data_IF_320866197830
#
_entry.id   IF_320866197830
#
_cell.length_a   1.000
_cell.length_b   1.000
_cell.length_c   1.000
_cell.angle_alpha   90.00
_cell.angle_beta   90.00
_cell.angle_gamma   90.00
#
_symmetry.space_group_name_H-M   'P 1'
#
loop_
_entity.id
_entity.type
_entity.pdbx_description
1 polymer ?
#
# COMPACT_ATOMS: atom_id res chain seq x y z
N UNK A 1 0.78 17.70 13.86
CA UNK A 1 0.58 17.77 12.57
C UNK A 1 0.48 19.24 12.21
N UNK A 2 1.81 19.25 11.57
CA UNK A 2 1.57 20.87 10.79
C UNK A 2 1.30 20.61 9.43
N UNK A 3 -0.18 20.41 9.00
CA UNK A 3 -0.44 20.30 7.74
C UNK A 3 -1.08 21.72 6.91
N UNK A 4 0.34 22.23 6.03
CA UNK A 4 0.12 23.18 5.57
C UNK A 4 -0.79 23.32 4.36
N UNK A 5 -1.90 23.91 4.46
CA UNK A 5 -2.57 23.79 3.27
C UNK A 5 -2.28 24.76 1.76
N UNK A 6 -2.09 24.01 0.67
CA UNK A 6 -1.46 24.03 -0.57
C UNK A 6 -2.69 25.28 -1.52
N UNK A 7 -2.35 26.51 -1.80
CA UNK A 7 -3.55 27.08 -2.40
C UNK A 7 -3.26 26.80 -4.00
N UNK A 8 -5.00 26.23 -4.29
CA UNK A 8 -5.41 25.67 -6.02
C UNK A 8 -4.65 27.69 -6.77
N UNK A 9 -3.64 26.54 -7.74
CA UNK A 9 -3.05 27.64 -8.87
C UNK A 9 -4.47 27.62 -9.77
N UNK A 10 -4.58 28.27 -10.63
CA UNK A 10 -5.52 28.37 -11.46
C UNK A 10 -4.28 27.07 -12.70
N UNK A 11 -5.82 26.12 -13.32
CA UNK A 11 -5.46 25.54 -14.05
C UNK A 11 -5.41 25.78 -15.60
N UNK A 12 -5.93 26.40 -16.16
CA UNK A 12 -6.37 27.04 -17.34
C UNK A 12 -4.95 27.51 -18.28
N UNK A 13 -4.66 26.42 -19.21
CA UNK A 13 -3.63 26.98 -20.40
C UNK A 13 -2.85 28.05 -20.71
N UNK A 14 -4.11 28.99 -21.04
CA UNK A 14 -3.66 30.27 -21.39
C UNK A 14 -2.80 30.96 -20.35
N UNK A 15 -3.63 30.99 -19.40
CA UNK A 15 -2.71 31.62 -17.80
C UNK A 15 -1.53 30.87 -17.76
N UNK A 16 -1.36 29.59 -17.62
CA UNK A 16 -0.01 29.15 -17.32
C UNK A 16 0.81 29.17 -18.55
N UNK A 17 0.36 29.77 -19.83
CA UNK A 17 1.56 29.96 -20.85
C UNK A 17 1.86 31.45 -21.03
N UNK A 18 1.16 31.73 -20.40
CA UNK A 18 0.82 33.75 -20.52
C UNK A 18 1.78 33.95 -18.98
N UNK A 19 1.76 33.61 -17.91
CA UNK A 19 2.92 32.99 -16.69
C UNK A 19 4.00 32.76 -17.49
N UNK A 20 4.33 31.63 -18.08
CA UNK A 20 5.68 30.75 -18.26
C UNK A 20 6.36 31.87 -19.02
N UNK A 21 5.28 32.49 -19.99
CA UNK A 21 6.51 33.28 -21.10
C UNK A 21 6.77 35.18 -20.69
N UNK A 22 5.53 35.09 -19.33
CA UNK A 22 5.99 36.76 -18.89
C UNK A 22 7.53 36.63 -18.26
N UNK A 23 6.96 35.48 -16.81
CA UNK A 23 7.63 35.23 -15.29
C UNK A 23 8.84 34.05 -15.43
N UNK A 24 8.54 33.57 -16.50
CA UNK A 24 9.52 32.18 -16.37
C UNK A 24 9.62 31.34 -15.27
N UNK A 25 10.49 31.07 -14.77
CA UNK A 25 10.86 30.76 -13.08
C UNK A 25 10.75 31.68 -12.30
N UNK A 26 9.62 31.74 -11.22
CA UNK A 26 9.78 32.93 -10.66
C UNK A 26 10.57 32.64 -9.28
N UNK A 27 10.74 31.55 -8.66
CA UNK A 27 11.92 31.40 -7.78
C UNK A 27 12.93 29.94 -8.57
N UNK A 28 14.32 30.59 -7.83
CA UNK A 28 15.28 29.46 -8.08
C UNK A 28 15.01 27.84 -8.32
N UNK A 29 15.31 27.38 -9.21
CA UNK A 29 15.19 25.77 -9.02
C UNK A 29 13.44 24.79 -9.64
N UNK A 30 12.94 26.01 -9.56
CA UNK A 30 11.26 25.66 -9.55
C UNK A 30 10.92 25.27 -11.18
N UNK A 31 11.92 25.56 -12.10
CA UNK A 31 11.76 25.15 -13.46
C UNK A 31 11.32 24.24 -13.77
N UNK A 32 11.33 23.08 -13.54
CA UNK A 32 11.02 21.29 -13.53
C UNK A 32 9.50 21.51 -13.49
N UNK A 33 9.12 22.04 -11.93
CA UNK A 33 7.47 21.85 -11.28
C UNK A 33 7.07 23.19 -12.76
N UNK A 34 6.97 24.20 -12.88
CA UNK A 34 6.69 25.03 -13.87
C UNK A 34 6.26 24.47 -15.44
N UNK A 35 7.22 24.14 -15.64
CA UNK A 35 7.13 23.11 -16.87
C UNK A 35 6.25 21.88 -16.74
N UNK A 36 6.35 20.94 -15.75
CA UNK A 36 5.37 20.11 -15.68
C UNK A 36 4.07 20.36 -15.54
N UNK A 37 3.78 21.35 -14.43
CA UNK A 37 2.18 21.95 -14.55
C UNK A 37 1.99 22.33 -16.02
N UNK A 38 2.63 22.80 -17.35
CA UNK A 38 2.22 23.45 -18.20
C UNK A 38 1.79 22.35 -19.11
N UNK A 39 2.85 21.23 -18.89
CA UNK A 39 2.09 20.22 -20.00
C UNK A 39 1.01 19.20 -19.40
N UNK A 40 0.40 19.35 -18.31
CA UNK A 40 -0.92 18.65 -17.45
C UNK A 40 -1.83 18.94 -18.31
N UNK A 41 -2.09 20.26 -19.15
CA UNK A 41 -2.76 20.80 -20.28
C UNK A 41 -2.68 20.18 -21.19
N UNK A 42 -1.69 19.65 -21.59
CA UNK A 42 -1.08 18.89 -23.38
C UNK A 42 -1.83 17.62 -23.13
N UNK A 43 -2.71 17.17 -24.24
CA UNK A 43 -3.46 16.27 -24.73
C UNK A 43 -2.38 15.16 -25.58
N UNK A 44 -2.17 13.64 -25.46
CA UNK A 44 -1.35 13.20 -26.42
C UNK A 44 -2.00 13.51 -28.07
N UNK A 45 -1.35 13.72 -28.99
CA UNK A 45 -1.95 14.00 -30.43
C UNK A 45 -2.29 12.98 -31.36
N UNK A 46 -1.81 11.68 -30.60
CA UNK A 46 -2.14 10.25 -31.62
C UNK A 46 -2.09 9.33 -30.51
N UNK A 47 -2.89 8.42 -30.45
CA UNK A 47 -2.75 7.14 -30.06
C UNK A 47 -3.16 5.80 -30.51
N UNK A 48 -2.43 4.94 -30.53
CA UNK A 48 -1.82 3.38 -30.92
C UNK A 48 -2.81 2.77 -30.19
N UNK A 49 -3.80 1.98 -30.62
CA UNK A 49 -4.76 0.89 -30.04
C UNK A 49 -4.32 -0.58 -30.21
N UNK A 50 -4.00 -1.29 -29.56
CA UNK A 50 -3.51 -3.24 -29.65
C UNK A 50 -2.41 -2.90 -30.49
N UNK A 51 -1.29 -2.08 -29.30
CA UNK A 51 -0.16 -2.34 -30.02
C UNK A 51 0.55 -3.95 -29.41
N UNK A 52 1.12 -4.51 -30.42
CA UNK A 52 2.28 -6.12 -30.02
C UNK A 52 3.25 -5.94 -29.16
N UNK A 53 2.33 -6.93 -28.10
CA UNK A 53 3.59 -7.11 -27.25
C UNK A 53 4.01 -8.53 -26.73
N UNK A 54 5.26 -8.20 -26.02
CA UNK A 54 5.82 -9.57 -25.55
C UNK A 54 4.69 -9.95 -24.44
N UNK A 55 4.77 -11.74 -24.28
CA UNK A 55 3.55 -12.53 -23.41
C UNK A 55 4.67 -11.82 -22.16
N UNK A 56 3.97 -11.07 -21.31
CA UNK A 56 4.11 -10.05 -20.32
C UNK A 56 3.10 -9.44 -19.62
N UNK A 57 2.69 -9.52 -18.44
CA UNK A 57 2.01 -8.27 -17.67
C UNK A 57 2.47 -6.88 -17.32
N UNK A 58 2.02 -5.90 -18.32
CA UNK A 58 2.86 -4.55 -17.81
C UNK A 58 2.11 -4.21 -16.81
N UNK A 59 2.75 -3.72 -15.42
CA UNK A 59 2.43 -3.11 -14.72
C UNK A 59 2.52 -1.53 -14.67
N UNK A 60 3.43 -1.28 -14.23
CA UNK A 60 3.57 0.46 -14.02
C UNK A 60 5.24 1.04 -14.39
N UNK A 61 4.99 2.31 -14.73
CA UNK A 61 6.48 2.94 -14.61
C UNK A 61 7.27 3.36 -13.16
N UNK A 62 8.51 2.92 -12.92
CA UNK A 62 9.02 3.29 -11.86
C UNK A 62 9.22 5.13 -11.36
N UNK A 63 9.41 5.20 -10.37
CA UNK A 63 9.10 7.07 -9.75
C UNK A 63 9.41 7.93 -10.62
N UNK A 64 10.60 7.47 -11.50
CA UNK A 64 11.53 8.37 -11.99
C UNK A 64 11.10 8.57 -13.64
N UNK A 65 10.03 7.84 -13.65
CA UNK A 65 9.45 7.19 -15.18
C UNK A 65 11.02 6.55 -16.18
N UNK A 66 12.01 6.91 -16.02
CA UNK A 66 13.32 5.84 -16.90
C UNK A 66 13.03 4.55 -17.28
N UNK A 67 12.53 3.66 -16.17
CA UNK A 67 12.26 2.48 -16.07
C UNK A 67 10.73 1.34 -15.99
N UNK A 68 10.47 0.85 -16.71
CA UNK A 68 8.61 0.22 -17.08
C UNK A 68 8.74 -1.08 -16.37
N UNK A 69 8.03 -2.06 -15.32
CA UNK A 69 8.20 -2.91 -14.87
C UNK A 69 6.84 -3.61 -15.28
N UNK A 70 7.26 -5.43 -15.97
CA UNK A 70 6.28 -6.07 -16.13
C UNK A 70 6.86 -6.99 -16.03
N UNK A 71 5.49 -8.07 -15.25
CA UNK A 71 5.73 -9.79 -15.03
C UNK A 71 5.67 -10.84 -16.10
N UNK A 72 6.49 -11.55 -16.31
CA UNK A 72 6.46 -12.63 -17.30
C UNK A 72 4.71 -13.38 -17.00
N UNK A 73 4.54 -14.36 -18.43
CA UNK A 73 3.49 -14.63 -18.50
C UNK A 73 3.25 -16.33 -17.39
N UNK A 74 4.31 -16.37 -17.12
CA UNK A 74 4.42 -17.44 -15.94
C UNK A 74 4.35 -16.93 -14.97
N UNK A 75 4.57 -15.70 -14.41
CA UNK A 75 4.90 -15.20 -13.08
C UNK A 75 5.32 -15.43 -12.29
N UNK A 76 6.78 -15.71 -13.19
CA UNK A 76 8.14 -16.41 -12.44
C UNK A 76 9.23 -15.04 -11.97
N UNK A 77 9.17 -14.67 -12.90
CA UNK A 77 10.23 -13.56 -13.51
C UNK A 77 9.65 -12.00 -13.76
N UNK A 78 10.68 -10.62 -12.97
CA UNK A 78 10.30 -9.79 -13.44
C UNK A 78 11.29 -9.11 -14.13
N UNK A 79 10.47 -8.81 -15.70
CA UNK A 79 10.50 -7.82 -16.70
C UNK A 79 11.07 -6.16 -16.55
N UNK A 80 11.87 -6.13 -16.84
CA UNK A 80 12.50 -4.32 -16.73
C UNK A 80 12.97 -3.77 -18.06
N UNK A 81 12.12 -3.04 -18.42
CA UNK A 81 11.93 -1.97 -19.36
C UNK A 81 12.84 -0.86 -19.55
N UNK A 82 13.36 -0.38 -20.51
CA UNK A 82 14.03 1.24 -20.32
C UNK A 82 13.16 2.03 -21.59
N UNK A 83 12.64 2.77 -20.96
CA UNK A 83 11.87 3.83 -21.72
C UNK A 83 12.65 4.58 -22.10
N UNK A 84 12.56 4.87 -24.05
CA UNK A 84 13.32 5.52 -24.83
C UNK A 84 13.18 6.94 -25.07
N UNK A 85 11.32 7.11 -24.43
CA UNK A 85 11.17 8.51 -24.44
C UNK A 85 9.98 8.86 -25.19
N UNK A 86 9.68 9.97 -25.18
CA UNK A 86 7.85 10.31 -26.18
C UNK A 86 8.33 10.12 -27.65
N UNK A 87 9.55 10.88 -28.02
CA UNK A 87 10.24 10.96 -29.55
C UNK A 87 10.64 9.13 -30.42
N UNK A 88 11.09 8.48 -29.71
CA UNK A 88 11.11 7.30 -29.88
C UNK A 88 10.86 6.61 -30.99
N UNK A 89 9.28 7.08 -31.19
CA UNK A 89 8.64 6.26 -32.27
C UNK A 89 8.25 7.40 -33.48
N UNK A 90 8.76 8.30 -33.20
CA UNK A 90 8.39 9.70 -34.17
C UNK A 90 9.13 9.53 -35.31
N UNK A 91 9.35 8.88 -36.05
CA UNK A 91 10.04 8.79 -37.36
C UNK A 91 8.74 7.84 -37.83
N UNK A 92 8.28 6.63 -37.11
CA UNK A 92 7.27 6.06 -37.75
C UNK A 92 5.74 6.81 -37.98
N UNK A 93 6.00 7.99 -36.96
CA UNK A 93 4.70 8.85 -37.14
C UNK A 93 4.56 10.43 -37.53
N UNK A 94 5.81 10.24 -38.59
CA UNK A 94 6.03 11.73 -38.84
C UNK A 94 5.33 11.89 -40.30
N UNK A 95 4.98 10.78 -41.38
CA UNK A 95 4.26 11.44 -42.45
C UNK A 95 2.31 10.68 -42.36
N UNK A 96 1.96 11.04 -40.80
CA UNK A 96 1.11 9.74 -40.78
C UNK A 96 0.02 10.94 -40.43
N UNK A 97 -0.91 11.22 -41.01
CA UNK A 97 -2.36 11.79 -40.56
C UNK A 97 -3.37 10.91 -39.38
N UNK A 98 -4.34 10.91 -39.59
CA UNK A 98 -5.25 9.86 -38.67
C UNK A 98 -5.37 8.70 -38.97
N UNK A 99 -4.60 7.60 -38.07
CA UNK A 99 -4.44 6.31 -38.15
C UNK A 99 -5.69 5.62 -38.53
N UNK A 100 -6.65 5.76 -38.17
CA UNK A 100 -7.77 5.35 -39.37
C UNK A 100 -8.19 5.47 -40.49
N UNK A 101 -7.28 5.86 -41.28
CA UNK A 101 -7.35 6.34 -42.32
C UNK A 101 -6.37 5.43 -43.15
N UNK A 102 -5.45 5.04 -42.13
CA UNK A 102 -3.93 4.44 -42.92
C UNK A 102 -4.49 3.04 -43.48
N UNK A 103 -4.14 2.29 -44.59
CA UNK A 103 -3.74 1.14 -44.81
C UNK A 103 -3.69 -0.28 -43.78
N UNK A 104 -4.00 -1.20 -43.51
CA UNK A 104 -3.85 -1.98 -42.83
C UNK A 104 -2.73 -2.65 -42.63
N UNK A 105 -2.07 -3.11 -43.77
CA UNK A 105 -0.85 -3.05 -43.89
C UNK A 105 0.27 -2.25 -42.64
N UNK A 106 -0.04 -0.71 -43.25
CA UNK A 106 0.96 -0.40 -42.86
C UNK A 106 0.39 -0.02 -40.77
N UNK A 107 -1.23 -0.38 -40.57
CA UNK A 107 -1.15 0.00 -39.09
C UNK A 107 -1.09 -1.07 -38.54
N UNK A 108 -0.28 -2.22 -39.03
CA UNK A 108 0.09 -3.68 -38.62
C UNK A 108 1.67 -3.35 -38.40
N UNK A 109 2.37 -3.09 -39.37
CA UNK A 109 3.86 -2.55 -39.25
C UNK A 109 4.30 -1.37 -37.62
N UNK A 110 3.26 -0.76 -37.82
CA UNK A 110 3.46 -0.10 -36.47
C UNK A 110 2.89 -0.05 -35.08
N UNK A 111 1.81 -1.22 -34.73
CA UNK A 111 1.29 -2.15 -34.07
C UNK A 111 2.79 -2.62 -33.43
N UNK A 112 3.60 -3.73 -34.44
CA UNK A 112 4.58 -4.55 -34.05
C UNK A 112 5.61 -3.97 -33.74
N UNK A 113 5.98 -2.36 -34.37
CA UNK A 113 7.35 -1.97 -33.93
C UNK A 113 7.45 -0.93 -33.16
N UNK A 114 6.17 -0.41 -32.82
CA UNK A 114 5.94 0.65 -31.44
C UNK A 114 6.84 0.42 -30.47
N UNK A 115 6.35 -0.30 -29.61
CA UNK A 115 6.70 -1.16 -28.39
C UNK A 115 8.09 -1.44 -28.01
N UNK A 116 8.97 -2.45 -29.14
CA UNK A 116 9.78 -1.90 -28.92
C UNK A 116 10.96 -0.88 -29.23
N UNK A 117 10.48 0.02 -29.63
CA UNK A 117 11.06 1.05 -30.03
C UNK A 117 10.86 2.23 -28.61
N UNK A 118 9.88 2.27 -28.23
CA UNK A 118 9.57 2.82 -26.55
C UNK A 118 9.97 2.18 -25.33
N UNK A 119 10.26 0.45 -25.68
CA UNK A 119 10.31 0.02 -24.44
C UNK A 119 11.66 -1.41 -24.67
N UNK A 120 12.91 -0.94 -24.75
CA UNK A 120 14.10 -2.06 -24.61
C UNK A 120 14.00 -2.85 -23.52
N UNK A 121 14.39 -4.07 -23.22
CA UNK A 121 14.33 -5.14 -22.13
C UNK A 121 15.68 -4.55 -21.63
N UNK A 122 15.96 -4.61 -20.72
CA UNK A 122 17.56 -4.06 -19.79
C UNK A 122 17.22 -5.15 -18.61
N UNK A 123 16.76 -5.75 -18.08
CA UNK A 123 16.43 -7.25 -17.26
C UNK A 123 15.56 -7.92 -16.91
N UNK A 124 16.23 -8.87 -17.22
CA UNK A 124 15.07 -10.28 -16.80
C UNK A 124 15.45 -10.99 -15.60
N UNK A 125 15.03 -11.06 -14.44
CA UNK A 125 14.92 -11.45 -13.00
C UNK A 125 14.22 -12.11 -13.04
N UNK A 126 14.80 -13.02 -12.56
CA UNK A 126 13.85 -14.49 -11.88
C UNK A 126 13.89 -14.54 -10.46
N UNK A 127 12.69 -14.99 -10.22
CA UNK A 127 12.26 -14.20 -8.40
C UNK A 127 11.99 -15.27 -7.85
N UNK A 128 10.80 -16.27 -8.34
CA UNK A 128 10.27 -17.39 -7.87
C UNK A 128 10.59 -18.46 -8.86
N UNK A 129 10.50 -20.34 -8.31
CA UNK A 129 10.25 -20.75 -9.49
C UNK A 129 8.98 -22.11 -8.72
N UNK A 130 8.90 -21.66 -7.67
CA UNK A 130 7.56 -22.18 -7.49
C UNK A 130 6.98 -21.43 -6.65
N UNK A 131 6.49 -19.94 -6.51
CA UNK A 131 5.36 -19.15 -5.91
C UNK A 131 5.07 -18.46 -7.69
N UNK A 132 3.69 -18.21 -7.16
CA UNK A 132 3.05 -17.27 -8.49
C UNK A 132 3.27 -15.10 -7.69
N UNK A 133 3.98 -14.91 -8.58
CA UNK A 133 4.38 -13.52 -8.02
C UNK A 133 3.06 -12.78 -8.36
N UNK A 134 2.33 -11.77 -7.57
CA UNK A 134 1.20 -11.23 -8.21
C UNK A 134 1.38 -9.98 -8.56
N UNK A 135 1.11 -10.07 -9.80
CA UNK A 135 1.15 -8.92 -10.57
C UNK A 135 0.35 -7.23 -10.58
N UNK A 136 -0.18 -7.40 -9.32
CA UNK A 136 -1.07 -6.27 -8.83
C UNK A 136 0.24 -5.43 -8.19
N UNK A 137 0.73 -6.32 -6.96
CA UNK A 137 1.62 -5.75 -5.97
C UNK A 137 3.13 -5.25 -6.13
N UNK A 138 3.08 -4.29 -6.53
CA UNK A 138 4.45 -3.52 -6.61
C UNK A 138 4.67 -2.35 -6.00
N UNK A 139 6.09 -2.04 -4.87
CA UNK A 139 5.97 -0.85 -4.05
C UNK A 139 7.08 -0.59 -4.72
N UNK A 140 7.71 1.05 -4.95
CA UNK A 140 8.99 1.26 -5.48
C UNK A 140 9.86 2.18 -4.35
N UNK A 141 11.12 1.56 -4.04
CA UNK A 141 11.16 3.07 -3.16
C UNK A 141 11.21 4.48 -3.84
N UNK A 142 11.67 5.26 -3.42
CA UNK A 142 11.78 6.43 -3.61
C UNK A 142 12.83 7.35 -4.17
N UNK A 143 13.92 6.75 -4.24
CA UNK A 143 14.95 6.81 -5.36
C UNK A 143 14.83 5.75 -6.25
N UNK A 144 13.67 5.29 -6.36
CA UNK A 144 13.30 4.49 -7.88
C UNK A 144 14.31 3.22 -8.26
N UNK A 145 15.35 3.06 -7.01
CA UNK A 145 16.44 2.17 -6.84
C UNK A 145 15.52 0.80 -6.59
N UNK A 146 15.00 -0.04 -6.09
CA UNK A 146 14.62 -0.97 -5.73
C UNK A 146 12.70 -1.06 -5.72
N UNK A 147 12.67 -2.09 -6.37
CA UNK A 147 11.20 -2.76 -5.76
C UNK A 147 10.85 -3.67 -5.10
N UNK A 148 9.48 -3.44 -4.70
CA UNK A 148 8.95 -5.07 -3.91
C UNK A 148 7.82 -5.27 -4.31
N UNK A 149 8.10 -6.74 -4.79
CA UNK A 149 7.25 -7.45 -5.35
C UNK A 149 6.67 -8.84 -4.97
N UNK A 150 5.71 -8.63 -4.46
CA UNK A 150 4.85 -10.40 -3.87
C UNK A 150 4.43 -11.24 -4.37
N UNK A 151 4.52 -12.15 -3.75
CA UNK A 151 4.37 -13.86 -4.39
C UNK A 151 3.09 -14.31 -3.27
N UNK A 152 2.51 -15.55 -3.90
CA UNK A 152 2.05 -16.24 -3.29
C UNK A 152 1.83 -17.53 -3.27
N UNK A 153 1.90 -18.61 -2.65
CA UNK A 153 1.64 -20.15 -2.67
C UNK A 153 0.72 -20.86 -2.39
N UNK A 154 -0.37 -21.51 -2.56
CA UNK A 154 -0.92 -21.99 -2.26
C UNK A 154 -0.39 -23.52 -1.19
N UNK A 155 -0.94 -23.52 0.06
CA UNK A 155 -0.75 -24.98 1.33
C UNK A 155 -1.69 -25.77 0.84
N UNK A 156 -0.64 -26.42 0.21
CA UNK A 156 -1.40 -27.81 -0.51
C UNK A 156 -1.70 -29.02 0.47
N UNK A 157 -3.18 -29.45 0.44
CA UNK A 157 -4.17 -29.57 1.14
C UNK A 157 -3.22 -31.13 2.26
N UNK A 158 -2.19 -31.67 2.04
CA UNK A 158 -1.55 -32.66 2.28
C UNK A 158 -0.57 -31.84 3.41
N UNK A 159 -0.29 -30.62 3.40
CA UNK A 159 0.32 -30.18 4.53
C UNK A 159 -0.47 -29.14 5.46
N UNK A 160 -1.72 -29.94 6.31
CA UNK A 160 -2.14 -29.10 6.89
C UNK A 160 -1.58 -28.52 7.88
N UNK A 161 -1.57 -27.15 8.23
CA UNK A 161 -1.14 -25.74 9.29
C UNK A 161 -1.42 -26.65 10.42
N UNK A 162 -0.36 -26.93 11.58
CA UNK A 162 -0.87 -26.79 13.13
C UNK A 162 -1.74 -26.06 13.50
N UNK A 163 -2.11 -26.41 14.49
CA UNK A 163 -3.49 -25.40 15.30
C UNK A 163 -2.51 -24.15 16.14
N UNK A 164 -1.67 -24.07 16.15
CA UNK A 164 -0.47 -23.45 16.90
C UNK A 164 0.21 -22.18 15.78
N UNK A 165 0.18 -23.04 14.68
CA UNK A 165 0.64 -21.84 13.53
C UNK A 165 -0.28 -20.96 12.91
N UNK A 166 -1.73 -21.65 12.83
CA UNK A 166 -2.71 -20.68 12.21
C UNK A 166 -3.20 -19.50 13.84
N UNK A 167 -3.19 -19.90 14.60
CA UNK A 167 -3.70 -19.08 16.11
C UNK A 167 -2.25 -19.10 16.92
N UNK A 168 -1.78 -17.68 16.25
CA UNK A 168 0.14 -17.03 16.74
C UNK A 168 -0.77 -16.23 17.95
N UNK A 169 -1.75 -15.79 18.00
CA UNK A 169 -2.21 -15.41 19.31
C UNK A 169 -3.78 -15.15 19.45
N UNK A 170 -4.49 -14.75 20.76
CA UNK A 170 -5.56 -14.86 20.85
C UNK A 170 -6.57 -14.19 20.29
N UNK A 171 -6.10 -12.99 19.37
CA UNK A 171 -6.74 -12.47 18.74
C UNK A 171 -7.00 -12.31 17.04
N UNK A 172 -6.19 -13.83 16.71
CA UNK A 172 -5.94 -14.66 14.93
C UNK A 172 -7.14 -14.92 14.96
N UNK A 173 -7.68 -14.71 13.39
CA UNK A 173 -8.49 -14.71 12.86
C UNK A 173 -8.82 -15.98 12.62
N UNK A 174 -10.62 -16.61 12.47
CA UNK A 174 -10.57 -17.47 12.12
C UNK A 174 -10.75 -17.95 10.68
N UNK A 175 -9.64 -18.86 9.91
CA UNK A 175 -9.69 -19.19 8.42
C UNK A 175 -11.05 -19.71 8.25
N UNK A 176 -11.49 -19.13 6.66
CA UNK A 176 -12.49 -19.53 6.27
C UNK A 176 -12.74 -19.70 4.72
N UNK A 177 -13.07 -20.36 3.86
CA UNK A 177 -13.16 -21.23 2.78
C UNK A 177 -13.09 -20.08 1.76
N UNK A 178 -13.77 -18.48 2.14
CA UNK A 178 -13.53 -17.53 1.38
C UNK A 178 -12.06 -16.21 1.55
N UNK A 179 -11.89 -17.07 2.52
CA UNK A 179 -10.24 -16.41 3.16
C UNK A 179 -9.24 -17.43 3.26
N UNK A 180 -8.67 -18.29 2.59
CA UNK A 180 -7.79 -18.89 2.25
C UNK A 180 -6.58 -18.44 2.38
N UNK A 181 -5.42 -19.46 3.63
CA UNK A 181 -4.18 -18.86 4.06
C UNK A 181 -3.11 -19.55 2.72
N UNK A 182 -2.46 -18.69 2.81
CA UNK A 182 -1.34 -18.92 2.09
C UNK A 182 0.14 -18.76 2.25
N UNK A 183 1.08 -18.89 1.88
CA UNK A 183 2.30 -18.49 2.28
C UNK A 183 3.21 -17.70 1.13
N UNK A 184 2.84 -16.47 1.45
CA UNK A 184 3.25 -15.57 1.04
C UNK A 184 4.67 -14.85 1.45
N UNK A 185 5.34 -14.37 0.17
CA UNK A 185 6.64 -13.81 -0.03
C UNK A 185 6.62 -12.59 -0.39
N UNK A 186 7.61 -11.67 0.06
CA UNK A 186 8.12 -10.98 -0.39
C UNK A 186 9.33 -10.45 -0.80
N UNK A 187 10.15 -10.12 -2.36
CA UNK A 187 11.23 -10.40 -2.89
C UNK A 187 11.32 -8.29 -2.97
N UNK A 188 12.77 -8.05 -2.96
CA UNK A 188 13.28 -7.05 -2.91
C UNK A 188 14.35 -6.88 -4.37
N UNK A 189 14.08 -6.34 -5.51
CA UNK A 189 14.71 -6.68 -6.67
C UNK A 189 15.63 -4.90 -6.53
N UNK A 190 16.73 -5.02 -6.94
CA UNK A 190 17.46 -4.03 -7.46
C UNK A 190 17.03 -3.73 -9.04
N UNK A 191 16.92 -2.44 -9.29
CA UNK A 191 16.07 -2.04 -11.18
C UNK A 191 17.50 -1.96 -11.47
N UNK A 192 18.77 -1.19 -10.95
CA UNK A 192 19.91 -0.96 -11.12
C UNK A 192 20.48 -2.18 -11.64
N UNK A 193 21.09 -2.95 -10.94
CA UNK A 193 21.72 -4.07 -11.26
C UNK A 193 21.03 -5.09 -11.56
N UNK A 194 19.57 -5.05 -11.86
CA UNK A 194 18.80 -6.08 -11.97
C UNK A 194 18.82 -7.26 -11.63
N UNK A 195 18.83 -7.72 -10.05
CA UNK A 195 19.40 -8.35 -9.04
C UNK A 195 18.11 -8.84 -8.32
N UNK A 196 17.56 -10.07 -7.46
CA UNK A 196 17.18 -10.06 -6.66
C UNK A 196 17.85 -10.09 -5.17
N UNK A 197 17.50 -8.91 -4.25
CA UNK A 197 18.17 -8.70 -3.07
C UNK A 197 18.38 -9.26 -1.36
N UNK A 198 17.05 -9.37 -1.70
CA UNK A 198 16.48 -9.89 -0.09
C UNK A 198 15.20 -10.30 -0.33
N UNK A 199 14.73 -11.78 0.67
CA UNK A 199 13.52 -11.98 0.35
C UNK A 199 13.02 -12.12 1.98
N UNK A 200 11.54 -12.01 2.30
CA UNK A 200 10.92 -11.85 3.49
C UNK A 200 9.49 -13.05 2.91
N UNK A 201 9.26 -14.40 3.96
CA UNK A 201 8.42 -14.93 4.38
C UNK A 201 7.25 -14.88 5.50
N UNK A 202 6.13 -15.21 4.66
CA UNK A 202 5.29 -15.15 5.54
C UNK A 202 4.10 -16.47 5.65
N UNK A 203 4.27 -17.00 6.16
CA UNK A 203 3.48 -18.47 6.67
C UNK A 203 2.30 -18.43 6.75
N UNK A 204 1.56 -19.71 6.25
CA UNK A 204 0.05 -19.55 7.46
C UNK A 204 -0.83 -18.34 6.95
N UNK A 205 -0.64 -17.56 6.53
CA UNK A 205 -0.84 -15.74 6.82
C UNK A 205 -2.14 -15.79 5.72
N UNK A 206 -2.92 -14.21 5.69
CA UNK A 206 -3.56 -13.90 5.11
C UNK A 206 -3.01 -12.42 4.81
N UNK A 207 -2.02 -12.18 3.91
CA UNK A 207 -2.04 -10.51 3.64
C UNK A 207 -2.51 -10.34 2.13
N UNK A 208 -2.85 -9.27 1.87
CA UNK A 208 -3.77 -8.87 0.43
C UNK A 208 -3.04 -8.11 -0.12
N UNK A 209 -2.09 -9.11 -1.02
CA UNK A 209 -0.98 -8.44 -2.03
C UNK A 209 -1.81 -7.57 -3.16
N UNK A 210 -2.93 -8.00 -3.64
CA UNK A 210 -3.63 -7.39 -4.70
C UNK A 210 -3.92 -5.96 -4.81
N UNK A 211 -3.77 -5.03 -5.56
CA UNK A 211 -3.17 -3.50 -5.06
C UNK A 211 -2.72 -3.08 -4.38
N UNK A 212 -1.85 -4.01 -3.52
CA UNK A 212 -0.95 -3.34 -2.10
C UNK A 212 -1.82 -2.94 -1.23
N UNK A 213 -3.12 -3.36 -1.14
CA UNK A 213 -3.89 -3.17 0.02
C UNK A 213 -3.34 -3.60 1.59
N UNK A 214 -2.41 -4.67 1.88
CA UNK A 214 -1.84 -5.33 2.60
C UNK A 214 -0.58 -4.71 3.14
N UNK A 215 0.14 -3.75 1.79
CA UNK A 215 1.49 -3.41 2.20
C UNK A 215 1.39 -2.00 1.54
N UNK A 216 2.36 -1.24 2.34
CA UNK A 216 2.10 -0.35 2.62
C UNK A 216 3.75 0.77 2.96
N UNK A 217 4.25 1.30 1.98
CA UNK A 217 5.62 1.97 1.93
C UNK A 217 5.70 3.43 1.53
N UNK A 218 6.71 3.74 2.89
CA UNK A 218 6.75 5.42 2.87
C UNK A 218 8.05 5.39 2.91
N UNK A 219 8.78 6.19 2.11
CA UNK A 219 10.14 6.06 1.87
C UNK A 219 10.81 4.89 1.91
N UNK A 220 11.73 4.35 2.96
CA UNK A 220 12.41 3.29 2.91
C UNK A 220 11.86 2.63 4.13
N UNK A 221 10.82 3.03 5.00
CA UNK A 221 9.81 2.74 5.70
C UNK A 221 8.27 1.18 5.26
N UNK A 222 8.92 0.08 5.47
CA UNK A 222 7.56 -0.78 4.52
C UNK A 222 6.81 -0.87 5.90
N UNK A 223 5.43 -1.14 5.94
CA UNK A 223 4.35 -1.84 6.77
C UNK A 223 4.00 -3.05 6.32
N UNK A 224 3.69 -4.25 6.73
CA UNK A 224 3.24 -5.39 6.25
C UNK A 224 2.53 -5.65 7.49
N UNK A 225 1.14 -5.73 6.62
CA UNK A 225 -0.36 -6.54 7.35
C UNK A 225 -0.66 -7.96 7.68
N UNK A 226 -0.32 -8.71 8.22
CA UNK A 226 -1.10 -9.67 8.76
C UNK A 226 -2.47 -10.32 9.11
N UNK A 227 -3.45 -10.28 8.11
CA UNK A 227 -4.36 -9.83 8.65
C UNK A 227 -4.80 -11.50 9.41
N UNK A 228 -4.59 -12.44 9.03
CA UNK A 228 -5.11 -14.00 10.24
C UNK A 228 -4.30 -13.88 11.28
N UNK A 229 -3.02 -13.12 11.60
CA UNK A 229 -2.16 -13.33 12.51
C UNK A 229 -2.55 -11.43 13.55
N UNK A 230 -3.41 -10.68 13.07
CA UNK A 230 -3.59 -9.22 13.24
C UNK A 230 -2.48 -8.66 14.24
N UNK A 231 -1.34 -8.84 13.23
CA UNK A 231 0.15 -7.78 13.22
C UNK A 231 0.23 -7.03 11.85
N UNK A 232 0.89 -6.22 12.46
CA UNK A 232 1.71 -5.24 11.58
C UNK A 232 3.44 -5.60 11.82
N UNK A 233 4.19 -6.01 10.88
CA UNK A 233 5.12 -5.95 10.47
C UNK A 233 5.73 -4.68 9.89
N UNK A 234 6.90 -4.08 10.36
CA UNK A 234 7.61 -2.55 10.41
C UNK A 234 8.88 -3.10 9.82
N UNK A 235 9.22 -2.80 8.37
CA UNK A 235 10.92 -3.26 8.06
C UNK A 235 11.59 -1.88 7.63
N UNK A 236 12.24 -1.89 7.35
CA UNK A 236 13.22 -0.91 7.08
C UNK A 236 14.16 -1.17 5.67
N UNK A 237 14.02 -0.59 4.59
CA UNK A 237 14.90 -1.05 3.24
C UNK A 237 16.55 -0.34 3.50
N UNK A 238 17.54 -0.64 3.69
CA UNK A 238 19.13 -0.55 3.87
C UNK A 238 19.64 -1.64 3.08
N UNK A 239 20.37 -0.63 1.92
CA UNK A 239 20.91 -1.44 1.30
C UNK A 239 21.09 -2.57 0.86
N UNK A 240 19.40 -3.14 0.19
CA UNK A 240 19.19 -4.15 -0.56
C UNK A 240 18.55 -4.97 0.19
N UNK A 241 18.31 -4.99 1.82
CA UNK A 241 18.15 -5.72 2.63
C UNK A 241 16.76 -5.32 3.32
N UNK A 242 15.74 -6.17 4.02
CA UNK A 242 14.67 -6.02 4.80
C UNK A 242 15.13 -5.82 6.24
N UNK A 243 15.32 -4.22 6.85
CA UNK A 243 15.63 -4.94 7.77
C UNK A 243 14.33 -4.74 8.99
N UNK A 244 14.61 -5.98 10.12
CA UNK A 244 13.06 -5.87 10.94
C UNK A 244 13.08 -4.83 11.97
N UNK A 245 12.02 -3.80 12.31
CA UNK A 245 12.12 -2.83 12.75
C UNK A 245 11.07 -3.33 14.07
N UNK A 246 10.12 -3.35 13.73
CA UNK A 246 8.97 -3.72 14.79
C UNK A 246 8.41 -4.36 14.49
N UNK A 247 7.30 -5.08 15.40
CA UNK A 247 5.84 -5.59 15.25
C UNK A 247 4.82 -5.15 16.05
N UNK A 248 3.69 -4.98 16.14
CA UNK A 248 2.49 -3.95 16.14
C UNK A 248 1.30 -5.46 15.72
N UNK A 249 0.75 -5.07 17.23
CA UNK A 249 -0.44 -6.39 17.58
C UNK A 249 -0.22 -6.67 19.29
N UNK A 250 -0.30 -8.14 19.57
CA UNK A 250 -0.18 -8.54 20.64
C UNK A 250 0.41 -7.58 22.00
N UNK A 251 2.17 -7.47 21.18
CA UNK A 251 2.98 -6.67 21.86
C UNK A 251 3.08 -5.01 21.26
N UNK A 252 3.28 -3.89 21.75
CA UNK A 252 3.60 -2.73 20.85
C UNK A 252 4.55 -2.59 21.27
N UNK A 253 6.06 -2.57 22.14
CA UNK A 253 7.21 -2.45 22.84
C UNK A 253 7.72 -3.37 22.46
N UNK A 254 9.53 -3.45 21.99
CA UNK A 254 10.16 -4.14 21.75
C UNK A 254 10.72 -4.88 22.68
N UNK A 255 10.45 -4.74 23.86
CA UNK A 255 10.91 -5.57 25.18
C UNK A 255 9.54 -6.41 25.88
N UNK A 256 8.30 -6.00 25.10
CA UNK A 256 7.16 -6.59 25.82
C UNK A 256 7.06 -7.65 25.88
N UNK A 257 7.35 -8.59 25.01
CA UNK A 257 7.63 -10.46 24.54
C UNK A 257 8.68 -10.78 25.87
N UNK A 258 9.63 -9.89 25.49
CA UNK A 258 10.60 -10.90 26.78
C UNK A 258 10.03 -10.74 27.81
N UNK A 259 9.60 -9.62 28.71
CA UNK A 259 9.04 -9.40 29.84
C UNK A 259 8.08 -10.27 30.25
N UNK A 260 7.07 -10.38 28.83
CA UNK A 260 6.09 -11.13 29.23
C UNK A 260 6.73 -12.80 29.39
N UNK A 261 7.51 -13.32 28.42
CA UNK A 261 7.94 -14.69 28.87
C UNK A 261 9.07 -14.85 30.14
N UNK A 262 9.49 -13.68 30.45
CA UNK A 262 10.10 -14.00 31.62
C UNK A 262 8.77 -14.16 33.37
N UNK A 263 7.43 -13.84 32.88
CA UNK A 263 6.94 -14.67 33.58
C UNK A 263 5.60 -15.44 33.78
N UNK A 264 5.57 -15.73 32.13
CA UNK A 264 5.13 -17.42 31.80
C UNK A 264 5.62 -17.61 30.83
N UNK A 265 6.49 -18.37 31.09
CA UNK A 265 7.36 -18.74 30.08
C UNK A 265 6.89 -20.47 29.26
N UNK A 266 6.03 -20.89 29.94
CA UNK A 266 5.22 -21.95 29.23
C UNK A 266 3.48 -21.47 28.81
N UNK A 267 2.87 -20.40 28.58
CA UNK A 267 1.72 -19.93 28.02
C UNK A 267 1.93 -19.98 27.11
N UNK A 268 0.64 -20.76 25.74
CA UNK A 268 0.51 -20.49 24.82
C UNK A 268 -0.41 -19.32 24.14
N UNK A 269 0.23 -18.27 23.52
CA UNK A 269 -0.55 -17.04 23.21
C UNK A 269 -1.48 -16.93 22.41
N UNK A 270 -2.41 -18.20 22.24
CA UNK A 270 -3.74 -17.90 21.66
C UNK A 270 -4.52 -18.59 23.42
N UNK A 271 -3.78 -19.03 24.03
CA UNK A 271 -4.86 -19.10 25.50
C UNK A 271 -4.40 -17.82 26.26
N UNK A 272 -4.11 -16.68 25.64
CA UNK A 272 -4.16 -15.09 26.60
C UNK A 272 -5.55 -15.13 27.22
N UNK A 273 -5.66 -15.09 28.16
CA UNK A 273 -7.01 -14.20 28.88
C UNK A 273 -6.89 -12.89 28.55
N UNK A 274 -5.75 -12.25 28.57
CA UNK A 274 -5.92 -10.70 28.96
C UNK A 274 -5.96 -10.52 27.45
N UNK A 275 -6.28 -8.76 26.92
CA UNK A 275 -6.67 -7.89 25.88
C UNK A 275 -5.01 -7.31 25.57
N UNK A 276 -4.70 -7.86 23.73
CA UNK A 276 -3.87 -7.52 23.64
C UNK A 276 -3.23 -6.22 23.61
N UNK A 277 -2.01 -5.76 23.53
CA UNK A 277 -1.49 -4.60 23.95
C UNK A 277 -2.29 -2.96 22.92
N UNK A 278 -2.05 -3.56 21.72
CA UNK A 278 -2.44 -2.60 20.75
C UNK A 278 -4.34 -2.04 20.97
N UNK A 279 -5.05 -3.32 21.11
CA UNK A 279 -6.45 -3.38 21.15
C UNK A 279 -6.39 -2.82 22.71
N UNK A 280 -6.03 -3.18 23.98
CA UNK A 280 -6.42 -2.66 25.36
C UNK A 280 -5.77 -0.98 25.09
N UNK A 281 -5.18 -0.02 23.71
CA UNK A 281 -4.83 0.85 24.24
C UNK A 281 -5.95 1.88 23.32
N UNK A 282 -6.70 0.87 21.98
CA UNK A 282 -7.71 1.37 21.31
C UNK A 282 -8.84 1.63 22.56
N UNK A 283 -9.54 0.42 23.18
CA UNK A 283 -10.45 0.89 24.28
C UNK A 283 -10.07 1.31 25.31
N UNK A 284 -9.22 1.64 25.86
CA UNK A 284 -8.59 2.90 26.43
C UNK A 284 -8.94 4.16 26.05
N UNK A 285 -8.42 4.11 25.02
CA UNK A 285 -8.68 5.63 24.42
C UNK A 285 -10.24 5.74 24.11
N UNK A 286 -11.45 4.95 23.67
CA UNK A 286 -11.99 4.92 23.43
C UNK A 286 -13.13 5.04 24.71
N UNK A 287 -12.72 4.99 26.42
CA UNK A 287 -13.25 4.51 27.25
C UNK A 287 -12.69 6.06 27.32
N UNK A 288 -11.37 6.45 27.59
CA UNK A 288 -11.15 7.87 28.40
C UNK A 288 -11.94 9.20 27.48
N UNK A 289 -12.31 9.39 26.35
CA UNK A 289 -13.04 10.11 25.19
C UNK A 289 -13.99 9.88 25.79
N UNK A 290 -15.01 8.83 26.16
CA UNK A 290 -16.43 9.25 26.89
C UNK A 290 -16.08 9.34 28.12
N UNK A 291 -15.38 9.02 29.09
CA UNK A 291 -15.72 9.66 30.49
C UNK A 291 -15.35 11.17 30.40
N UNK A 292 -14.59 11.35 29.61
CA UNK A 292 -14.25 13.38 29.36
C UNK A 292 -15.49 13.99 28.75
N UNK A 293 -16.13 12.90 28.05
CA UNK A 293 -17.71 14.00 27.31
C UNK A 293 -18.84 13.91 28.64
N UNK A 294 -18.93 12.87 28.65
CA UNK A 294 -19.76 12.61 30.39
C UNK A 294 -19.42 13.57 31.55
N UNK A 295 -17.95 14.14 31.89
CA UNK A 295 -17.36 14.66 32.69
C UNK A 295 -17.90 16.08 32.52
N UNK A 296 -17.39 16.54 31.32
CA UNK A 296 -17.66 17.76 30.49
C UNK A 296 -19.03 17.97 30.60
N UNK A 297 -20.19 17.25 30.38
CA UNK A 297 -21.94 17.50 29.58
C UNK A 297 -22.75 17.65 30.76
N UNK A 298 -22.27 16.58 31.78
CA UNK A 298 -22.48 16.10 33.04
C UNK A 298 -23.38 14.88 32.95
N UNK A 299 -23.56 14.05 31.73
CA UNK A 299 -24.49 13.63 31.24
C UNK A 299 -23.20 12.17 31.14
N UNK A 300 -23.92 10.89 31.94
CA UNK A 300 -23.47 9.42 31.71
C UNK A 300 -23.79 8.31 30.79
N UNK A 301 -24.53 9.43 29.52
CA UNK A 301 -24.99 8.53 28.23
C UNK A 301 -23.51 8.04 27.34
N UNK A 302 -22.76 8.76 27.41
CA UNK A 302 -21.64 8.12 26.46
C UNK A 302 -21.10 7.07 27.24
N UNK A 303 -20.34 7.10 28.67
CA UNK A 303 -20.01 6.01 29.43
C UNK A 303 -21.11 4.95 29.25
N UNK A 304 -22.30 5.13 29.42
CA UNK A 304 -23.31 4.01 29.15
C UNK A 304 -23.17 3.43 27.88
N UNK A 305 -23.07 4.16 26.83
CA UNK A 305 -22.91 3.54 25.10
C UNK A 305 -21.67 2.75 24.96
N UNK A 306 -20.44 3.29 26.02
CA UNK A 306 -19.22 2.68 25.45
C UNK A 306 -19.37 0.99 26.10
N UNK A 307 -19.95 1.09 27.65
CA UNK A 307 -20.24 -0.34 28.22
C UNK A 307 -21.09 -1.21 27.17
N UNK A 308 -22.42 -0.57 26.30
CA UNK A 308 -23.25 -1.36 26.23
C UNK A 308 -22.32 -1.99 24.70
N UNK A 309 -21.40 -1.24 24.16
CA UNK A 309 -21.20 -1.84 23.00
C UNK A 309 -19.54 -2.75 22.95
N UNK A 310 -18.94 -2.39 24.45
CA UNK A 310 -17.71 -3.10 24.76
C UNK A 310 -17.33 -4.31 23.96
N UNK A 311 -18.23 -4.86 23.69
CA UNK A 311 -18.08 -6.94 23.29
C UNK A 311 -17.84 -6.14 22.04
N UNK A 312 -18.49 -5.32 21.44
CA UNK A 312 -18.32 -5.38 19.71
C UNK A 312 -16.81 -4.12 20.21
N UNK A 313 -16.90 -3.00 20.69
CA UNK A 313 -15.61 -3.01 20.39
C UNK A 313 -14.03 -4.26 20.25
N UNK A 314 -13.74 -4.59 21.51
CA UNK A 314 -13.56 -6.04 21.64
C UNK A 314 -12.93 -6.96 20.49
N UNK A 315 -14.47 -7.17 20.09
CA UNK A 315 -14.43 -8.42 18.58
C UNK A 315 -13.48 -7.79 17.28
N UNK A 316 -13.83 -6.27 17.25
CA UNK A 316 -13.28 -5.89 16.22
C UNK A 316 -11.94 -6.47 15.86
N UNK A 317 -11.68 -6.41 14.47
CA UNK A 317 -10.34 -6.83 13.62
C UNK A 317 -9.90 -5.93 12.43
N UNK A 318 -8.28 -5.65 12.77
CA UNK A 318 -7.93 -4.84 11.52
C UNK A 318 -8.04 -5.60 10.48
N UNK A 319 -8.51 -4.57 9.56
CA UNK A 319 -8.79 -5.20 7.79
C UNK A 319 -7.89 -4.66 7.11
N UNK A 320 -7.16 -3.05 7.42
CA UNK A 320 -6.65 -2.51 6.32
C UNK A 320 -5.64 -1.51 6.91
N UNK A 321 -4.34 -1.22 6.54
CA UNK A 321 -3.31 -0.21 7.32
C UNK A 321 -2.93 0.73 6.22
N UNK A 322 -2.25 2.14 6.79
CA UNK A 322 -1.75 2.64 5.57
C UNK A 322 -0.58 3.68 6.75
N UNK A 323 0.70 3.76 6.26
CA UNK A 323 1.70 4.92 6.85
C UNK A 323 1.02 6.14 6.58
N UNK A 324 0.84 7.22 7.34
CA UNK A 324 1.05 8.16 7.23
C UNK A 324 1.67 9.71 7.02
N UNK A 325 2.91 8.60 7.98
CA UNK A 325 4.62 9.42 7.19
C UNK A 325 5.46 8.37 8.25
N UNK A 326 6.26 8.09 8.65
CA UNK A 326 7.39 7.49 9.28
C UNK A 326 7.25 6.94 10.29
N UNK A 327 6.07 7.99 11.28
CA UNK A 327 6.15 7.60 12.95
C UNK A 327 4.22 6.79 12.75
N UNK A 328 3.56 7.43 11.88
CA UNK A 328 1.98 7.15 12.23
C UNK A 328 1.20 6.61 11.30
N UNK A 329 0.74 5.21 11.75
CA UNK A 329 0.01 4.38 10.88
C UNK A 329 -1.59 4.85 10.96
N UNK A 330 -2.31 4.52 10.53
CA UNK A 330 -4.11 4.58 10.03
C UNK A 330 -4.42 2.87 10.19
N UNK A 331 -4.80 2.39 10.93
CA UNK A 331 -5.22 1.13 11.11
C UNK A 331 -6.89 1.51 11.15
N UNK A 332 -7.67 0.52 9.79
CA UNK A 332 -8.81 -0.15 10.08
C UNK A 332 -9.48 -0.66 10.56
N UNK A 333 -9.91 -1.02 11.58
CA UNK A 333 -10.96 -2.47 11.96
C UNK A 333 -12.26 -1.96 11.53
N UNK A 334 -12.59 -3.40 11.64
CA UNK A 334 -14.00 -3.83 10.84
C UNK A 334 -13.85 -5.35 11.63
N UNK A 335 -15.40 -5.61 11.77
CA UNK A 335 -15.82 -6.92 12.09
C UNK A 335 -15.58 -7.85 11.46
N UNK A 336 -15.03 -9.57 12.22
CA UNK A 336 -14.08 -10.51 11.73
C UNK A 336 -14.95 -10.99 9.82
N UNK A 337 -16.36 -10.62 10.39
CA UNK A 337 -16.73 -10.93 8.69
C UNK A 337 -16.69 -10.34 7.91
N UNK A 338 -16.38 -9.15 7.92
CA UNK A 338 -15.95 -8.42 6.92
C UNK A 338 -14.64 -8.64 6.64
N UNK A 339 -13.40 -8.99 7.40
CA UNK A 339 -12.40 -9.16 7.72
C UNK A 339 -12.15 -10.47 6.41
N UNK A 340 -12.73 -11.30 6.87
CA UNK A 340 -13.14 -12.82 6.70
C UNK A 340 -13.44 -13.12 5.21
N UNK A 341 -13.86 -11.75 4.35
CA UNK A 341 -14.74 -11.78 2.77
C UNK A 341 -15.88 -12.31 3.44
N UNK A 342 -16.90 -12.90 4.22
CA UNK A 342 -18.25 -13.54 4.78
C UNK A 342 -19.29 -12.49 4.07
N UNK A 343 -18.90 -11.14 4.13
CA UNK A 343 -19.39 -10.16 3.20
C UNK A 343 -19.10 -9.65 2.54
N UNK A 344 -19.24 -9.24 1.58
CA UNK A 344 -18.52 -8.56 -0.06
C UNK A 344 -19.13 -7.11 0.36
N UNK A 345 -19.90 -7.00 0.32
CA UNK A 345 -20.64 -5.44 0.92
C UNK A 345 -20.35 -5.10 2.37
N UNK A 346 -19.53 -4.39 2.43
CA UNK A 346 -19.67 -3.48 3.79
C UNK A 346 -20.28 -2.41 3.55
N UNK A 347 -21.53 -3.06 4.11
CA UNK A 347 -22.86 -2.23 3.76
C UNK A 347 -22.63 -0.68 5.29
N UNK A 348 -22.70 0.22 4.90
CA UNK A 348 -22.39 1.44 5.68
C UNK A 348 -23.20 1.21 6.81
N UNK A 349 -24.08 0.05 7.57
CA UNK A 349 -24.35 0.00 8.43
C UNK A 349 -23.69 -0.69 9.44
N UNK A 350 -22.72 -1.61 9.30
CA UNK A 350 -21.39 -2.29 9.84
C UNK A 350 -20.44 -0.55 10.94
N UNK A 351 -20.36 -0.79 11.86
CA UNK A 351 -19.35 0.51 12.48
C UNK A 351 -18.04 -0.07 11.50
N UNK A 352 -17.17 1.06 11.58
CA UNK A 352 -15.86 0.48 10.80
C UNK A 352 -14.89 1.98 11.54
N UNK A 353 -14.21 1.21 12.05
CA UNK A 353 -12.92 2.21 12.81
C UNK A 353 -12.05 2.64 12.05
N UNK A 354 -11.14 4.15 12.33
CA UNK A 354 -10.40 4.04 11.71
C UNK A 354 -9.08 5.07 12.94
N UNK A 355 -8.19 4.60 13.02
CA UNK A 355 -7.35 4.69 14.33
C UNK A 355 -5.69 5.28 13.82
N UNK A 356 -5.65 6.26 14.71
CA UNK A 356 -4.63 6.77 14.56
C UNK A 356 -3.61 6.69 15.20
N UNK A 357 -2.42 5.64 15.10
CA UNK A 357 -1.51 4.62 16.09
C UNK A 357 -0.21 5.93 15.40
N UNK A 358 0.71 6.21 16.82
CA UNK A 358 1.96 6.15 16.94
C UNK A 358 2.59 5.36 17.05
N UNK A 359 3.82 4.77 16.19
CA UNK A 359 4.84 3.77 16.13
C UNK A 359 5.76 3.96 17.39
N UNK A 360 6.74 5.82 17.71
CA UNK A 360 7.54 5.34 18.04
C UNK A 360 7.09 5.51 19.65
N UNK A 361 5.83 6.30 20.40
CA UNK A 361 5.35 6.19 21.22
C UNK A 361 4.49 5.30 21.98
N UNK A 362 4.23 4.13 20.87
CA UNK A 362 3.12 3.38 21.09
C UNK A 362 1.86 3.58 21.16
N UNK A 363 0.94 5.21 21.43
CA UNK A 363 0.28 5.21 21.67
C UNK A 363 -1.29 5.72 20.65
N UNK A 364 -2.36 5.23 20.83
CA UNK A 364 -3.52 5.79 19.81
C UNK A 364 -3.84 7.54 20.12
N UNK A 365 -3.87 7.70 18.96
CA UNK A 365 -3.36 9.58 19.17
C UNK A 365 -5.16 9.72 18.55
N UNK A 366 -5.95 9.06 17.69
CA UNK A 366 -6.89 9.60 17.15
C UNK A 366 -8.14 8.21 16.71
N UNK A 367 -9.29 8.14 17.34
CA UNK A 367 -10.32 7.23 16.78
C UNK A 367 -11.58 7.93 16.20
N UNK A 368 -11.63 7.16 14.38
CA UNK A 368 -12.93 8.15 14.00
C UNK A 368 -13.41 7.09 13.13
N UNK A 369 -14.94 7.03 13.58
CA UNK A 369 -16.07 6.44 13.01
C UNK A 369 -15.93 6.31 11.43
N UNK A 370 -16.59 5.81 10.40
CA UNK A 370 -16.86 5.71 9.58
C UNK A 370 -17.72 6.93 8.91
N UNK A 371 -18.97 7.22 10.15
CA UNK A 371 -19.29 8.67 9.42
C UNK A 371 -19.08 9.60 10.03
N UNK A 372 -18.06 9.60 10.63
CA UNK A 372 -16.78 11.15 11.33
C UNK A 372 -17.06 11.87 10.07
N UNK A 373 -17.52 13.39 10.11
CA UNK A 373 -17.32 14.33 8.94
C UNK A 373 -15.73 15.37 9.74
N UNK A 374 -14.96 14.73 10.83
CA UNK A 374 -13.84 15.46 11.07
C UNK A 374 -13.08 14.73 9.99
N UNK A 375 -12.88 13.05 9.82
CA UNK A 375 -12.13 12.48 9.08
C UNK A 375 -12.68 12.41 7.68
N UNK A 376 -13.63 13.23 7.31
CA UNK A 376 -13.78 13.35 5.85
C UNK A 376 -13.06 14.88 4.99
N UNK A 377 -13.76 15.96 6.81
CA UNK A 377 -12.62 16.91 6.80
C UNK A 377 -11.04 17.20 6.29
N UNK A 378 -10.90 16.24 7.10
CA UNK A 378 -8.74 15.88 7.20
C UNK A 378 -9.12 15.22 5.93
N UNK A 379 -9.51 14.37 5.33
CA UNK A 379 -9.44 13.91 4.01
C UNK A 379 -9.62 14.70 2.62
N UNK A 380 -10.17 15.53 2.84
CA UNK A 380 -10.52 16.44 1.81
C UNK A 380 -9.17 17.50 1.63
N UNK A 381 -9.05 18.00 3.22
CA UNK A 381 -8.02 19.07 3.08
C UNK A 381 -6.31 18.39 2.87
N UNK A 382 -6.35 17.12 3.29
CA UNK A 382 -5.10 16.94 3.09
C UNK A 382 -4.78 15.47 2.52
N UNK A 383 -5.50 15.73 1.10
CA UNK A 383 -6.05 14.25 0.38
C UNK A 383 -4.63 13.71 -0.48
N UNK A 384 -3.86 14.80 -0.31
CA UNK A 384 -1.98 14.34 -0.76
C UNK A 384 -1.34 13.36 0.07
N UNK A 385 -1.46 13.57 1.51
CA UNK A 385 -1.10 12.73 2.52
C UNK A 385 -1.88 11.86 2.67
N UNK A 386 -2.94 11.50 2.31
CA UNK A 386 -3.79 9.96 2.13
C UNK A 386 -3.47 9.41 0.85
N UNK A 387 -3.16 10.20 0.05
CA UNK A 387 -3.75 8.85 -1.54
C UNK A 387 -2.03 8.89 -1.79
N UNK A 388 -1.14 9.43 -1.42
CA UNK A 388 0.35 9.36 -1.83
C UNK A 388 0.86 9.23 -0.88
N UNK A 389 2.29 8.18 -0.22
CA UNK A 389 3.40 8.59 -0.26
C UNK A 389 4.41 9.32 -0.89
N UNK A 390 4.47 11.01 -0.21
CA UNK A 390 4.73 12.04 -1.04
C UNK A 390 6.11 11.71 -2.12
N UNK A 391 6.31 11.21 -2.88
CA UNK A 391 7.24 10.69 -3.74
C UNK A 391 8.18 11.98 -4.19
N UNK A 392 7.28 13.31 -3.92
CA UNK A 392 8.21 14.50 -3.70
C UNK A 392 8.04 15.69 -3.01
N UNK A 393 8.46 15.58 -2.08
CA UNK A 393 8.68 16.78 -1.29
C UNK A 393 10.09 17.45 -1.72
#
# INVERSE_FOLDING_TARGET
MEFTQKRRHPENIVVRLLNRERYGSRKAGTQLHTVRQFYQNIFPNFTVINVEKPPCFLRKFSPDGKCFIAFSADQTSLEVYSYQGPAAAADLLQNIGNYDTLSISIQNDIKSRIFERFFKLKHLINITTTEQLNRECSLFSDDGRYVIVGSASYIPEEMRPTFYEIYTNNESVTPTIRSPLEDYTLHLVDLHLGKLCDIRNFKIDKIFLSHNQGLYLYKDTLAVLSVQHQMIHIFQILDGMFVDVRKIGRFCYEDDLYLYNSVYPSEAAFKDVYINSLKHRLLTFLYKRASNISESTGDPTELRKFYLHFDNFNSLKMWKMQLLDENHLLIKYASEEIVTLKQTDANSSEPQFFIVYNINSSKVIAVYENSSKELVNLYENFCDSFRNACLYS
#
